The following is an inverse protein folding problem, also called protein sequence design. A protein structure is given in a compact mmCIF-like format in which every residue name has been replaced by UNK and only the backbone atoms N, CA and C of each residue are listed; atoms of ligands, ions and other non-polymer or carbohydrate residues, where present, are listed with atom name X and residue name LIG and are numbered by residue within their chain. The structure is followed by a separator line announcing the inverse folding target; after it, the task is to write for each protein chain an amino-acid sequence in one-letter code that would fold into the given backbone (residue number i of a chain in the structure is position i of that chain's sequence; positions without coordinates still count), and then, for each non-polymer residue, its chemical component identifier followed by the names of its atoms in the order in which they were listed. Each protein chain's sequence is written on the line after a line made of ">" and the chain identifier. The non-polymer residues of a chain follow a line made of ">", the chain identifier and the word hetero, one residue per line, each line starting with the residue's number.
data_IF_448833400373
#
_entry.id   IF_448833400373
#
_cell.length_a   1.000
_cell.length_b   1.000
_cell.length_c   1.000
_cell.angle_alpha   90.00
_cell.angle_beta   90.00
_cell.angle_gamma   90.00
#
_symmetry.space_group_name_H-M   'P 1'
#
loop_
_entity.id
_entity.type
_entity.pdbx_description
1 polymer ?
#
# COMPACT_ATOMS: atom_id res chain seq x y z
N UNK A 1 0.33 -0.89 -48.31
CA UNK A 1 0.70 -0.71 -46.97
C UNK A 1 -0.10 -1.50 -46.29
N UNK A 2 0.44 -2.72 -45.81
CA UNK A 2 -0.19 -3.16 -44.65
C UNK A 2 -0.53 -3.51 -43.66
N UNK A 3 -1.22 -2.45 -43.13
CA UNK A 3 -1.31 -1.95 -41.65
C UNK A 3 -1.23 -3.30 -40.74
N UNK A 4 -0.62 -2.87 -39.72
CA UNK A 4 -1.21 -4.16 -38.31
C UNK A 4 -1.98 -4.09 -37.89
N UNK A 5 -3.12 -5.59 -38.05
CA UNK A 5 -4.62 -5.55 -37.64
C UNK A 5 -4.57 -4.90 -36.48
N UNK A 6 -5.58 -4.52 -35.36
CA UNK A 6 -5.42 -3.97 -34.33
C UNK A 6 -6.01 -4.84 -33.31
N UNK A 7 -6.28 -4.72 -31.89
CA UNK A 7 -6.53 -6.32 -31.35
C UNK A 7 -7.60 -6.71 -31.32
N UNK A 8 -8.98 -6.12 -31.29
CA UNK A 8 -10.28 -6.38 -31.61
C UNK A 8 -10.75 -6.64 -33.30
N UNK A 9 -9.86 -6.26 -34.24
CA UNK A 9 -10.25 -6.33 -35.67
C UNK A 9 -10.18 -8.16 -36.15
N UNK A 10 -11.35 -8.49 -37.12
CA UNK A 10 -11.31 -9.70 -37.63
C UNK A 10 -9.64 -9.84 -38.23
N UNK A 11 -9.51 -11.24 -37.79
CA UNK A 11 -7.89 -11.94 -38.04
C UNK A 11 -8.29 -11.90 -39.56
N UNK A 12 -6.60 -11.57 -39.95
CA UNK A 12 -6.65 -11.55 -41.42
C UNK A 12 -6.09 -13.61 -41.73
N UNK A 13 -6.36 -14.22 -40.88
CA UNK A 13 -6.25 -15.43 -40.97
C UNK A 13 -7.10 -16.02 -41.35
N UNK A 14 -8.72 -15.75 -41.90
CA UNK A 14 -9.72 -16.04 -42.21
C UNK A 14 -10.26 -16.80 -41.33
N UNK A 15 -10.40 -16.56 -39.84
CA UNK A 15 -10.98 -17.53 -38.83
C UNK A 15 -12.45 -17.13 -38.66
N UNK A 16 -12.64 -15.88 -38.72
CA UNK A 16 -13.49 -14.93 -38.39
C UNK A 16 -14.10 -14.64 -37.04
N UNK A 17 -12.56 -15.08 -36.23
CA UNK A 17 -12.47 -14.48 -34.81
C UNK A 17 -11.55 -13.38 -34.71
N UNK A 18 -11.85 -12.33 -33.38
CA UNK A 18 -10.86 -11.58 -33.42
C UNK A 18 -9.86 -11.78 -33.55
N UNK A 19 -8.54 -11.18 -33.63
CA UNK A 19 -6.98 -10.82 -34.12
C UNK A 19 -7.04 -11.51 -32.39
N UNK A 20 -7.25 -10.66 -31.40
CA UNK A 20 -6.24 -11.63 -30.11
C UNK A 20 -7.11 -12.56 -29.73
N UNK A 21 -8.11 -13.01 -30.07
CA UNK A 21 -8.62 -14.50 -29.60
C UNK A 21 -7.98 -15.61 -30.69
N UNK A 22 -7.53 -15.23 -31.64
CA UNK A 22 -6.37 -15.96 -32.63
C UNK A 22 -5.22 -15.89 -33.09
N UNK A 23 -4.87 -15.38 -34.72
CA UNK A 23 -3.39 -15.35 -34.66
C UNK A 23 -2.55 -14.80 -33.15
N UNK A 24 -3.13 -13.58 -32.47
CA UNK A 24 -2.39 -13.46 -31.04
C UNK A 24 -1.80 -13.86 -29.66
N UNK A 25 -3.15 -14.87 -29.93
CA UNK A 25 -2.89 -15.87 -28.86
C UNK A 25 -1.64 -17.49 -29.87
N UNK A 26 -1.95 -17.50 -30.82
CA UNK A 26 -1.22 -18.63 -31.52
C UNK A 26 0.17 -17.80 -31.71
N UNK A 27 0.17 -17.03 -32.11
CA UNK A 27 1.93 -16.51 -32.45
C UNK A 27 2.81 -16.11 -31.32
N UNK A 28 2.63 -16.63 -30.16
CA UNK A 28 3.12 -16.72 -28.81
C UNK A 28 2.79 -15.79 -27.67
N UNK A 29 1.54 -15.82 -28.24
CA UNK A 29 0.87 -14.38 -26.96
C UNK A 29 0.26 -15.59 -25.66
N UNK A 30 0.08 -16.55 -25.83
CA UNK A 30 -0.19 -17.49 -24.72
C UNK A 30 0.69 -17.43 -23.86
N UNK A 31 0.84 -16.86 -22.58
CA UNK A 31 1.91 -16.33 -21.75
C UNK A 31 1.20 -17.65 -20.79
N UNK A 32 2.49 -18.75 -20.94
CA UNK A 32 2.71 -19.73 -20.11
C UNK A 32 3.27 -19.22 -19.44
N UNK A 33 2.56 -19.26 -18.21
CA UNK A 33 3.02 -18.10 -16.97
C UNK A 33 4.44 -19.42 -16.26
N UNK A 34 5.52 -18.81 -16.76
CA UNK A 34 6.73 -19.14 -16.25
C UNK A 34 6.65 -19.44 -14.57
N UNK A 35 6.90 -20.61 -14.35
CA UNK A 35 6.26 -20.26 -12.55
C UNK A 35 8.04 -20.02 -12.36
N UNK A 36 7.51 -18.83 -11.89
CA UNK A 36 8.95 -18.53 -11.25
C UNK A 36 9.06 -18.51 -9.72
N UNK A 37 9.83 -19.43 -9.80
CA UNK A 37 9.78 -19.54 -8.07
C UNK A 37 11.17 -18.93 -7.35
N UNK A 38 10.39 -17.62 -6.71
CA UNK A 38 11.11 -16.39 -5.90
C UNK A 38 11.57 -17.17 -4.63
N UNK A 39 12.97 -17.24 -3.87
CA UNK A 39 13.19 -17.23 -2.81
C UNK A 39 13.26 -16.26 -2.02
N UNK A 40 13.15 -15.28 -0.88
CA UNK A 40 13.45 -14.41 -0.51
C UNK A 40 14.33 -14.80 0.57
N UNK A 41 15.35 -13.88 0.20
CA UNK A 41 16.71 -13.89 1.17
C UNK A 41 16.86 -13.89 2.44
N UNK A 42 15.59 -12.81 3.09
CA UNK A 42 15.21 -12.43 4.26
C UNK A 42 13.70 -12.57 3.95
N UNK A 43 13.02 -13.40 4.91
CA UNK A 43 12.03 -14.07 5.19
C UNK A 43 11.30 -12.93 5.78
N UNK A 44 10.90 -11.86 5.76
CA UNK A 44 9.89 -10.71 6.77
C UNK A 44 8.90 -11.82 7.68
N UNK A 45 8.99 -11.32 9.17
CA UNK A 45 8.45 -12.50 9.65
C UNK A 45 6.71 -12.17 9.27
N UNK A 46 5.80 -13.14 9.26
CA UNK A 46 4.54 -13.73 8.63
C UNK A 46 3.40 -12.94 9.90
N UNK A 47 3.86 -12.60 11.11
CA UNK A 47 3.04 -11.95 12.59
C UNK A 47 3.41 -10.58 11.99
N UNK A 48 3.92 -9.82 11.29
CA UNK A 48 3.96 -8.46 10.79
C UNK A 48 3.27 -8.42 9.85
N UNK A 49 2.55 -8.81 9.53
CA UNK A 49 1.55 -8.32 8.28
C UNK A 49 1.32 -7.40 7.90
N UNK A 50 1.57 -6.53 6.41
CA UNK A 50 1.99 -5.00 6.33
C UNK A 50 0.30 -4.50 6.42
N UNK A 51 0.02 -4.34 7.65
CA UNK A 51 -1.49 -3.71 7.47
C UNK A 51 -1.62 -2.27 6.95
N UNK A 52 -2.70 -2.04 6.07
CA UNK A 52 -2.73 -0.78 5.08
C UNK A 52 -2.96 0.29 5.73
N UNK A 53 -3.78 0.12 7.20
CA UNK A 53 -4.08 1.14 7.53
C UNK A 53 -2.44 1.80 8.50
N UNK A 54 -2.06 1.17 9.14
CA UNK A 54 -0.30 1.45 9.83
C UNK A 54 0.32 2.17 8.79
N UNK A 55 0.34 1.84 7.47
CA UNK A 55 0.81 1.88 6.18
C UNK A 55 0.35 3.73 5.87
N UNK A 56 -0.72 3.81 5.58
CA UNK A 56 -0.87 4.82 5.32
C UNK A 56 -1.22 5.78 6.10
N UNK A 57 -1.81 5.91 7.32
CA UNK A 57 -2.02 6.69 8.76
C UNK A 57 -1.07 6.64 9.72
N UNK A 58 -0.54 5.31 9.95
CA UNK A 58 0.72 4.77 10.79
C UNK A 58 1.10 6.56 11.17
N UNK A 59 1.93 7.05 10.60
CA UNK A 59 3.05 8.70 11.37
C UNK A 59 2.07 9.60 11.67
N UNK A 60 0.60 9.86 11.01
CA UNK A 60 -0.47 10.97 11.02
C UNK A 60 -0.94 10.27 12.49
N UNK A 61 -1.98 8.99 12.87
CA UNK A 61 -2.00 8.46 14.39
C UNK A 61 -0.58 8.84 15.04
N UNK A 62 0.24 8.26 15.40
CA UNK A 62 1.68 8.72 16.17
C UNK A 62 1.62 9.63 16.58
N UNK A 63 1.83 10.69 15.59
CA UNK A 63 1.94 12.39 15.39
C UNK A 63 1.15 13.19 16.11
N UNK A 64 -0.09 12.39 15.81
CA UNK A 64 -0.88 12.81 16.65
C UNK A 64 -1.48 12.55 18.36
N UNK A 65 -1.15 11.71 18.69
CA UNK A 65 -0.85 11.02 20.07
C UNK A 65 0.39 11.42 20.74
N UNK A 66 1.37 11.97 20.38
CA UNK A 66 2.50 12.67 20.57
C UNK A 66 2.19 13.95 21.14
N UNK A 67 1.09 14.53 20.21
CA UNK A 67 0.66 16.29 20.48
C UNK A 67 -0.45 15.94 21.59
N UNK A 68 -0.28 15.82 22.87
CA UNK A 68 -0.88 16.29 23.69
C UNK A 68 -0.76 17.42 23.88
N UNK A 69 -2.14 18.33 23.32
CA UNK A 69 -1.91 19.91 23.97
C UNK A 69 -1.06 20.01 25.04
N UNK A 70 -0.40 21.04 25.10
CA UNK A 70 0.65 21.43 26.39
C UNK A 70 -0.42 22.40 27.19
N UNK A 71 -1.73 22.46 27.29
CA UNK A 71 -2.50 23.27 28.22
C UNK A 71 -2.99 22.25 29.32
N UNK A 72 -2.49 20.70 29.72
CA UNK A 72 -2.62 19.92 30.59
C UNK A 72 -1.33 20.16 31.56
N UNK A 73 -0.43 20.58 31.36
CA UNK A 73 0.37 20.59 32.53
C UNK A 73 -0.33 21.25 33.68
N UNK A 74 -0.57 20.77 34.73
CA UNK A 74 -1.16 21.52 36.01
C UNK A 74 -0.20 22.55 36.49
N UNK A 75 -0.24 23.55 36.61
CA UNK A 75 0.75 25.06 36.95
C UNK A 75 1.77 24.29 38.27
N UNK A 76 2.82 24.86 38.14
CA UNK A 76 3.82 24.58 39.33
C UNK A 76 3.12 24.74 40.74
N UNK A 77 2.63 24.26 41.83
CA UNK A 77 2.24 24.56 43.23
C UNK A 77 3.04 25.32 43.37
N UNK A 78 2.34 26.82 43.17
CA UNK A 78 2.94 27.81 44.23
C UNK A 78 3.59 27.52 45.59
N UNK A 79 4.59 27.34 45.85
CA UNK A 79 4.74 26.90 47.58
C UNK A 79 4.42 28.61 47.91
N UNK A 80 3.49 28.69 48.83
CA UNK A 80 3.34 30.23 49.55
C UNK A 80 3.26 29.38 50.67
N UNK A 81 4.41 29.85 51.25
CA UNK A 81 4.34 30.44 52.86
C UNK A 81 3.46 30.78 53.60
N UNK A 82 2.90 30.31 54.23
CA UNK A 82 1.71 30.74 55.44
C UNK A 82 2.52 30.26 56.59
N UNK A 83 3.35 31.31 56.89
CA UNK A 83 3.95 31.09 58.42
C UNK A 83 2.10 32.10 59.07
N UNK A 84 1.92 31.58 60.48
CA UNK A 84 1.55 32.43 61.35
C UNK A 84 -0.26 31.59 60.95
N UNK A 85 -0.82 31.10 62.31
CA UNK A 85 -0.84 31.69 63.60
C UNK A 85 -1.93 30.58 64.20
N UNK A 86 -2.01 29.76 65.44
CA UNK A 86 -2.55 29.70 66.51
C UNK A 86 -2.83 28.50 67.18
N UNK A 87 -3.18 28.74 68.33
CA UNK A 87 -2.83 29.82 69.66
C UNK A 87 -2.34 29.09 71.06
#
# INVERSE_FOLDING_TARGET
>A
MTEKPGRNDPCPCGSGKKFKSCCLLNKGGSGVKKKLKAVWVNKPNPSQGVNLMDRTFGQAIRDSQQKTPSFLTPPPETTQSEESVNP
#
